data_IF_813405978608
#
_entry.id   IF_813405978608
#
_cell.length_a   1.000
_cell.length_b   1.000
_cell.length_c   1.000
_cell.angle_alpha   90.00
_cell.angle_beta   90.00
_cell.angle_gamma   90.00
#
_symmetry.space_group_name_H-M   'P 1'
#
loop_
_entity.id
_entity.type
_entity.pdbx_description
1 polymer ?
#
# COMPACT_ATOMS: atom_id res chain seq x y z
N UNK A 1 -8.01 -26.82 31.82
CA UNK A 1 -5.74 -26.42 31.91
C UNK A 1 -6.05 -25.29 31.33
N UNK A 2 -6.69 -23.85 31.52
CA UNK A 2 -6.47 -22.93 30.95
C UNK A 2 -6.08 -21.58 31.54
N UNK A 3 -5.87 -21.88 32.87
CA UNK A 3 -5.44 -20.34 33.78
C UNK A 3 -4.05 -20.13 34.00
N UNK A 4 -2.82 -20.85 33.14
CA UNK A 4 -1.87 -20.70 33.41
C UNK A 4 -0.52 -19.99 32.60
N UNK A 5 -1.33 -18.90 31.78
CA UNK A 5 -0.56 -18.17 30.87
C UNK A 5 -1.52 -16.89 30.69
N UNK A 6 -2.48 -16.35 31.50
CA UNK A 6 -3.68 -15.28 31.20
C UNK A 6 -2.63 -14.20 31.97
N UNK A 7 -1.90 -14.22 33.13
CA UNK A 7 -1.72 -12.20 33.52
C UNK A 7 -0.80 -12.05 32.37
N UNK A 8 0.71 -12.58 32.90
CA UNK A 8 1.96 -12.53 31.69
C UNK A 8 1.95 -12.34 30.17
N UNK A 9 0.87 -12.85 29.76
CA UNK A 9 0.39 -12.90 28.30
C UNK A 9 -0.81 -11.90 28.01
N UNK A 10 -1.50 -11.62 28.60
CA UNK A 10 -2.77 -10.99 28.30
C UNK A 10 -1.71 -9.14 28.22
N UNK A 11 -0.79 -8.94 29.08
CA UNK A 11 -0.37 -7.70 28.49
C UNK A 11 0.67 -7.60 27.37
N UNK A 12 1.52 -8.74 26.62
CA UNK A 12 1.89 -8.98 25.92
C UNK A 12 0.41 -8.96 24.81
N UNK A 13 -0.23 -9.73 24.56
CA UNK A 13 -1.61 -9.36 23.41
C UNK A 13 -2.28 -7.99 23.10
N UNK A 14 -2.21 -7.42 24.86
CA UNK A 14 -3.13 -5.92 24.71
C UNK A 14 -2.18 -5.20 24.01
N UNK A 15 -0.65 -5.27 24.11
CA UNK A 15 0.52 -3.69 23.68
C UNK A 15 0.44 -4.44 21.63
N UNK A 16 0.43 -5.86 21.64
CA UNK A 16 0.33 -6.03 20.28
C UNK A 16 -1.36 -6.17 19.57
N UNK A 17 -2.30 -5.75 20.63
CA UNK A 17 -3.51 -5.26 19.79
C UNK A 17 -3.49 -3.80 19.61
N UNK A 18 -3.08 -3.20 20.48
CA UNK A 18 -2.13 -1.47 20.40
C UNK A 18 -1.62 -1.35 19.39
N UNK A 19 -0.66 -2.16 19.27
CA UNK A 19 0.25 -2.10 18.16
C UNK A 19 -0.57 -1.89 16.86
N UNK A 20 -1.28 -3.15 16.78
CA UNK A 20 -2.39 -3.38 15.27
C UNK A 20 -3.32 -1.89 15.13
N UNK A 21 -3.43 -1.44 16.17
CA UNK A 21 -4.50 -0.83 15.96
C UNK A 21 -4.27 1.23 15.29
N UNK A 22 -2.81 0.98 15.76
CA UNK A 22 -1.67 2.34 15.80
C UNK A 22 -1.47 2.01 14.22
N UNK A 23 -1.05 0.73 13.54
CA UNK A 23 -0.62 0.55 11.89
C UNK A 23 -2.34 0.18 11.36
N UNK A 24 -2.94 -0.08 11.67
CA UNK A 24 -4.54 0.15 11.21
C UNK A 24 -4.85 2.14 10.81
N UNK A 25 -4.62 2.73 12.00
CA UNK A 25 -4.96 3.98 11.71
C UNK A 25 -4.05 4.59 10.69
N UNK A 26 -2.35 4.52 10.44
CA UNK A 26 -1.71 4.77 9.41
C UNK A 26 -1.79 4.43 7.98
N UNK A 27 -2.36 3.11 8.16
CA UNK A 27 -2.74 2.44 6.84
C UNK A 27 -3.90 3.60 6.19
N UNK A 28 -5.25 3.49 7.43
CA UNK A 28 -6.19 4.35 6.82
C UNK A 28 -6.20 5.40 6.25
N UNK A 29 -5.23 6.16 6.78
CA UNK A 29 -4.63 7.69 6.24
C UNK A 29 -4.66 7.25 4.81
N UNK A 30 -3.12 6.25 4.78
CA UNK A 30 -2.61 6.05 3.24
C UNK A 30 -3.41 5.56 2.18
N UNK A 31 -4.71 4.48 2.72
CA UNK A 31 -5.08 4.09 2.00
C UNK A 31 -6.70 3.68 2.22
N UNK A 32 -7.98 3.55 1.86
CA UNK A 32 -9.13 3.33 1.78
C UNK A 32 -9.28 1.97 2.30
N UNK A 33 -8.60 1.61 3.79
CA UNK A 33 -8.70 0.16 3.79
C UNK A 33 -10.24 -0.31 3.48
N UNK A 34 -11.44 0.30 3.76
CA UNK A 34 -12.93 -0.23 3.87
C UNK A 34 -13.89 -0.38 2.62
N UNK A 35 -12.96 0.42 1.43
CA UNK A 35 -13.23 0.03 0.52
C UNK A 35 -13.54 -1.18 -0.47
N UNK A 36 -14.87 -1.43 -0.75
CA UNK A 36 -15.13 -3.04 -1.58
C UNK A 36 -15.14 -2.53 -3.15
N UNK A 37 -15.69 -1.79 -2.83
CA UNK A 37 -16.36 -1.32 -4.72
C UNK A 37 -15.94 0.04 -5.29
N UNK A 38 -16.26 0.50 -6.32
CA UNK A 38 -15.78 1.58 -6.59
C UNK A 38 -16.45 3.04 -6.20
N UNK A 39 -18.17 2.30 -6.10
CA UNK A 39 -19.06 3.22 -5.15
C UNK A 39 -18.87 3.91 -3.89
N UNK A 40 -18.07 2.80 -3.22
CA UNK A 40 -18.21 2.61 -1.57
C UNK A 40 -17.49 4.44 -0.97
N UNK A 41 -16.74 5.51 -2.19
CA UNK A 41 -16.17 6.31 -2.28
C UNK A 41 -16.88 7.45 -1.19
N UNK A 42 -18.40 7.60 -1.54
CA UNK A 42 -19.14 8.44 -0.55
C UNK A 42 -18.86 8.10 0.72
N UNK A 43 -19.03 6.39 1.33
CA UNK A 43 -19.36 6.22 2.79
C UNK A 43 -18.01 5.92 3.55
N UNK A 44 -17.18 6.14 2.77
CA UNK A 44 -15.18 6.13 3.20
C UNK A 44 -14.50 6.82 2.57
N UNK A 45 -14.20 7.91 3.41
CA UNK A 45 -13.04 8.41 2.86
C UNK A 45 -11.84 8.60 2.35
N UNK A 46 -11.37 8.75 1.13
CA UNK A 46 -10.24 8.69 -0.03
C UNK A 46 -9.38 8.52 0.87
N UNK A 47 -8.30 7.66 0.89
CA UNK A 47 -6.29 8.28 1.51
C UNK A 47 -6.21 8.75 0.67
N UNK A 48 -4.92 8.56 0.98
CA UNK A 48 -3.95 9.91 0.31
C UNK A 48 -3.38 9.41 -0.99
N UNK A 49 -3.32 8.33 -0.81
CA UNK A 49 -3.01 7.21 -2.39
C UNK A 49 -4.19 7.52 -3.46
N UNK A 50 -5.13 7.50 -3.11
CA UNK A 50 -6.64 7.93 -3.72
C UNK A 50 -6.48 9.51 -4.23
N UNK A 51 -6.20 10.15 -3.36
CA UNK A 51 -5.63 11.86 -3.58
C UNK A 51 -5.07 12.17 -4.42
N UNK A 52 -3.73 11.32 -4.05
CA UNK A 52 -2.81 11.80 -5.18
C UNK A 52 -2.64 10.74 -6.41
N UNK A 53 -3.33 9.77 -7.04
CA UNK A 53 -3.82 9.32 -7.90
C UNK A 53 -4.70 10.30 -8.64
N UNK A 54 -6.09 10.75 -7.74
CA UNK A 54 -6.38 11.84 -8.94
C UNK A 54 -6.24 13.06 -9.32
N UNK A 55 -5.05 13.37 -8.19
CA UNK A 55 -4.26 14.91 -8.75
C UNK A 55 -3.42 14.70 -9.60
N UNK A 56 -2.93 13.31 -10.12
CA UNK A 56 -2.17 12.75 -11.24
C UNK A 56 -2.42 12.45 -12.56
N UNK A 57 -4.22 11.79 -12.40
CA UNK A 57 -4.88 11.65 -13.75
C UNK A 57 -5.46 13.22 -14.20
N UNK A 58 -5.65 14.07 -13.17
CA UNK A 58 -6.14 15.60 -13.93
C UNK A 58 -5.25 16.48 -14.48
N UNK A 59 -3.75 16.16 -13.57
CA UNK A 59 -2.38 16.52 -14.48
C UNK A 59 -2.25 15.85 -15.62
N UNK A 60 -2.48 14.84 -15.85
CA UNK A 60 -1.46 13.65 -16.79
C UNK A 60 -2.71 13.75 -18.34
N UNK A 61 -3.92 14.40 -17.74
CA UNK A 61 -4.62 14.48 -18.95
C UNK A 61 -4.49 15.84 -19.87
N UNK A 62 -4.25 16.89 -18.89
CA UNK A 62 -4.14 18.33 -19.47
C UNK A 62 -3.32 18.75 -20.47
N UNK A 63 -3.40 19.16 -21.21
CA UNK A 63 -2.66 19.71 -22.69
C UNK A 63 -2.10 20.81 -22.41
N UNK A 64 -2.16 21.62 -21.08
CA UNK A 64 -0.96 22.31 -20.49
C UNK A 64 -0.21 21.75 -19.47
N UNK A 65 0.63 22.58 -18.91
CA UNK A 65 1.88 22.16 -17.72
C UNK A 65 0.77 22.69 -16.52
N UNK A 66 1.13 21.99 -15.01
CA UNK A 66 0.40 21.93 -13.90
C UNK A 66 0.31 23.27 -13.42
N UNK A 67 -0.70 23.19 -13.68
CA UNK A 67 -0.94 24.66 -12.18
C UNK A 67 -0.29 24.96 -11.18
N UNK A 68 -0.15 26.31 -10.46
CA UNK A 68 0.19 26.61 -9.48
C UNK A 68 -0.18 26.11 -8.47
N UNK A 69 -1.71 25.63 -8.34
CA UNK A 69 -2.35 25.34 -7.34
C UNK A 69 -2.33 23.77 -7.45
N UNK A 70 -2.31 23.07 -8.37
CA UNK A 70 -1.96 21.73 -8.85
C UNK A 70 -0.38 21.54 -8.16
N UNK A 71 0.58 22.14 -8.29
CA UNK A 71 1.87 22.20 -7.44
C UNK A 71 1.57 22.07 -6.40
N UNK A 72 1.22 23.08 -5.44
CA UNK A 72 0.44 23.52 -4.08
C UNK A 72 -0.29 22.10 -3.37
N UNK A 73 -1.04 21.39 -4.27
CA UNK A 73 -1.37 20.72 -3.37
C UNK A 73 -0.82 18.89 -3.65
N UNK A 74 -0.16 18.57 -4.76
CA UNK A 74 0.96 17.61 -4.99
C UNK A 74 1.44 17.79 -3.67
N UNK A 75 2.43 18.97 -3.21
CA UNK A 75 3.53 18.97 -1.89
C UNK A 75 2.51 19.11 -0.50
N UNK A 76 1.20 19.21 -0.45
CA UNK A 76 0.01 19.12 0.66
C UNK A 76 -0.12 17.52 0.83
N UNK A 77 -0.10 16.91 0.06
CA UNK A 77 -0.52 15.78 -0.39
C UNK A 77 0.67 14.70 0.14
N UNK A 78 1.86 14.81 -0.58
CA UNK A 78 3.38 14.34 0.09
C UNK A 78 4.25 14.86 0.79
N UNK A 79 3.47 15.80 1.77
CA UNK A 79 4.35 16.07 2.84
C UNK A 79 3.15 15.91 3.77
N UNK A 80 1.84 15.31 3.77
CA UNK A 80 1.39 14.16 4.49
C UNK A 80 1.73 12.34 4.53
N UNK A 81 2.27 12.32 3.83
CA UNK A 81 2.62 10.96 3.39
C UNK A 81 3.77 10.77 3.92
N UNK A 82 4.88 11.52 3.82
CA UNK A 82 5.99 11.52 4.51
C UNK A 82 5.51 11.40 5.82
N UNK A 83 4.69 12.30 6.60
CA UNK A 83 4.30 12.29 8.07
C UNK A 83 4.11 10.84 8.55
N UNK A 84 3.17 10.51 7.52
CA UNK A 84 2.48 8.91 8.13
C UNK A 84 3.81 7.92 8.00
N UNK A 85 4.80 7.83 6.86
CA UNK A 85 6.45 7.25 6.46
C UNK A 85 6.57 7.76 7.84
N UNK A 86 7.42 8.43 8.26
CA UNK A 86 7.95 8.73 9.70
C UNK A 86 7.20 8.16 10.71
N UNK A 87 5.80 8.20 10.70
CA UNK A 87 5.10 7.00 12.04
C UNK A 87 5.09 5.99 11.97
N UNK A 88 5.19 5.44 10.69
CA UNK A 88 5.31 4.19 10.65
C UNK A 88 6.81 3.54 10.89
N UNK A 89 7.68 3.69 10.42
CA UNK A 89 9.15 4.03 10.55
C UNK A 89 9.42 4.13 12.33
N UNK A 90 9.32 4.93 12.87
CA UNK A 90 9.14 4.71 14.25
C UNK A 90 8.55 3.61 15.33
N UNK A 91 7.06 3.56 14.97
CA UNK A 91 6.55 2.72 15.46
C UNK A 91 6.92 1.14 15.04
N UNK A 92 7.65 1.01 13.71
CA UNK A 92 8.79 -0.46 13.54
C UNK A 92 10.30 -0.25 14.41
N UNK A 93 10.43 0.56 14.81
CA UNK A 93 12.36 1.11 14.83
C UNK A 93 11.48 0.96 16.56
N UNK A 94 10.80 1.29 17.10
CA UNK A 94 10.58 1.08 18.76
C UNK A 94 9.99 0.24 19.31
N UNK A 95 8.30 -0.09 18.83
CA UNK A 95 7.36 -0.67 19.25
C UNK A 95 7.40 -2.36 18.80
N UNK A 96 7.85 -2.54 17.34
CA UNK A 96 7.67 -3.85 17.17
C UNK A 96 8.99 -4.27 17.24
N UNK A 97 10.13 -3.93 17.94
CA UNK A 97 11.55 -4.39 18.35
C UNK A 97 11.34 -4.50 20.03
N UNK A 98 10.73 -3.68 20.68
CA UNK A 98 10.64 -3.79 21.85
C UNK A 98 9.29 -4.80 22.38
N UNK A 99 8.70 -5.12 21.23
CA UNK A 99 7.56 -6.52 21.32
C UNK A 99 8.39 -7.51 21.42
N UNK A 100 9.24 -7.61 20.19
CA UNK A 100 9.90 -8.95 19.57
C UNK A 100 10.97 -9.59 20.78
N UNK A 101 11.80 -8.18 21.34
CA UNK A 101 12.33 -8.47 22.87
C UNK A 101 11.33 -9.08 24.09
N UNK A 102 10.28 -8.32 24.11
CA UNK A 102 9.40 -8.99 24.90
C UNK A 102 9.00 -10.80 24.95
N UNK A 103 8.50 -11.12 23.70
CA UNK A 103 8.22 -12.01 22.75
C UNK A 103 9.59 -13.10 23.46
N UNK A 104 10.79 -12.67 22.91
CA UNK A 104 11.71 -13.40 23.11
C UNK A 104 12.05 -14.28 24.84
N UNK A 105 11.81 -13.35 25.52
CA UNK A 105 11.96 -12.87 27.33
C UNK A 105 10.68 -13.87 27.69
N UNK A 106 9.73 -13.99 26.69
CA UNK A 106 8.75 -15.25 27.38
C UNK A 106 8.70 -16.65 27.04
N UNK A 107 9.95 -16.66 26.14
CA UNK A 107 10.15 -17.88 25.82
C UNK A 107 9.54 -18.31 24.12
N UNK A 108 8.78 -17.19 24.01
CA UNK A 108 7.96 -16.84 22.21
C UNK A 108 8.91 -17.12 21.22
N UNK A 109 9.52 -17.57 20.42
CA UNK A 109 10.11 -17.49 19.47
C UNK A 109 9.27 -17.23 18.05
N UNK A 110 9.81 -16.27 17.66
CA UNK A 110 9.48 -15.40 16.76
C UNK A 110 9.85 -15.46 15.16
N UNK A 111 8.92 -16.31 14.71
CA UNK A 111 9.03 -17.09 13.62
C UNK A 111 8.48 -15.53 12.61
N UNK A 112 9.40 -15.42 11.85
CA UNK A 112 9.53 -14.20 11.16
C UNK A 112 10.23 -12.44 11.43
N UNK A 113 11.53 -12.38 12.06
CA UNK A 113 12.39 -11.36 12.05
C UNK A 113 13.02 -11.36 11.34
N UNK A 114 13.08 -11.06 9.97
CA UNK A 114 13.63 -11.14 8.58
C UNK A 114 14.95 -10.52 9.19
N UNK A 115 15.67 -11.70 9.25
CA UNK A 115 17.45 -11.57 8.99
C UNK A 115 17.37 -11.54 7.35
N UNK A 116 17.71 -10.71 6.38
CA UNK A 116 17.70 -10.82 5.31
C UNK A 116 18.74 -12.07 5.13
N UNK A 117 18.25 -12.99 4.22
CA UNK A 117 18.74 -14.08 3.91
C UNK A 117 20.54 -14.37 3.87
N UNK A 118 20.62 -14.39 4.76
CA UNK A 118 22.45 -15.18 4.81
C UNK A 118 22.38 -16.18 4.90
N UNK A 119 22.34 -17.05 3.48
CA UNK A 119 22.21 -18.41 3.62
C UNK A 119 21.02 -18.74 2.24
N UNK A 120 21.04 -18.79 1.32
CA UNK A 120 20.51 -19.10 0.15
C UNK A 120 21.61 -19.33 -0.53
N UNK A 121 22.21 -20.38 -0.84
CA UNK A 121 22.71 -21.18 -2.13
C UNK A 121 23.55 -20.25 -3.30
N UNK A 122 24.65 -20.36 -3.29
CA UNK A 122 25.21 -20.15 -4.61
C UNK A 122 24.79 -21.57 -5.54
N UNK A 123 24.37 -21.16 -6.23
CA UNK A 123 23.87 -22.15 -7.44
C UNK A 123 23.51 -21.54 -8.68
N UNK A 124 23.56 -20.70 -9.73
CA UNK A 124 24.18 -21.70 -10.73
C UNK A 124 25.20 -20.19 -11.62
N UNK A 125 26.25 -20.75 -11.79
CA UNK A 125 27.20 -19.83 -13.10
C UNK A 125 26.79 -20.12 -14.56
N UNK A 126 25.32 -18.88 -14.55
CA UNK A 126 25.23 -19.15 -16.30
C UNK A 126 25.75 -17.61 -15.98
N UNK A 127 26.92 -18.20 -16.95
CA UNK A 127 27.78 -16.80 -17.57
C UNK A 127 27.21 -16.25 -19.04
N UNK A 128 26.39 -14.94 -18.60
CA UNK A 128 25.76 -13.74 -19.15
C UNK A 128 26.83 -12.82 -19.88
N UNK A 129 27.70 -13.34 -20.67
CA UNK A 129 28.90 -12.63 -21.09
C UNK A 129 27.86 -11.65 -22.63
N UNK A 130 27.90 -10.38 -22.30
CA UNK A 130 27.15 -9.37 -23.03
C UNK A 130 28.21 -9.04 -23.88
N UNK A 131 28.47 -9.36 -25.11
CA UNK A 131 29.80 -8.89 -26.01
C UNK A 131 29.15 -7.45 -26.60
N UNK A 132 29.91 -6.73 -26.55
CA UNK A 132 29.68 -5.29 -26.71
C UNK A 132 30.13 -5.27 -28.46
N UNK A 133 29.17 -5.05 -29.29
CA UNK A 133 29.10 -4.84 -30.78
C UNK A 133 28.50 -5.23 -31.56
N UNK A 134 27.10 -5.34 -31.76
CA UNK A 134 26.04 -5.71 -32.88
C UNK A 134 24.84 -4.52 -32.79
N UNK A 135 25.04 -4.06 -33.77
CA UNK A 135 24.43 -3.02 -34.23
C UNK A 135 23.09 -3.58 -34.76
N UNK A 136 22.22 -3.22 -34.74
CA UNK A 136 20.72 -3.08 -35.38
C UNK A 136 20.49 -3.92 -36.86
N UNK A 137 19.42 -4.75 -36.47
CA UNK A 137 18.04 -4.94 -37.64
C UNK A 137 16.82 -4.57 -37.22
N UNK A 138 16.06 -3.71 -36.88
CA UNK A 138 14.58 -3.62 -37.32
C UNK A 138 14.20 -4.38 -37.90
N UNK A 139 12.76 -5.47 -37.18
CA UNK A 139 11.95 -5.96 -38.29
C UNK A 139 10.69 -5.79 -37.50
N UNK A 140 10.07 -4.58 -38.34
CA UNK A 140 8.57 -4.12 -38.10
C UNK A 140 7.54 -5.52 -38.55
N UNK A 141 6.87 -6.00 -37.56
CA UNK A 141 5.88 -6.94 -38.26
C UNK A 141 4.43 -6.86 -37.11
N UNK A 142 4.00 -6.18 -38.07
CA UNK A 142 2.42 -5.43 -36.80
C UNK A 142 1.67 -7.04 -37.22
N UNK A 143 0.82 -6.81 -35.68
CA UNK A 143 -0.60 -7.38 -36.01
C UNK A 143 -1.47 -6.44 -34.45
N UNK A 144 -2.67 -5.64 -35.45
CA UNK A 144 -3.98 -5.76 -34.67
C UNK A 144 -4.56 -6.84 -33.41
N UNK A 145 -4.77 -6.04 -33.52
CA UNK A 145 -6.24 -6.60 -32.22
C UNK A 145 -6.46 -5.54 -31.49
N UNK A 146 -7.29 -4.81 -31.58
CA UNK A 146 -8.21 -3.57 -30.36
C UNK A 146 -8.74 -4.66 -29.48
N UNK A 147 -8.29 -4.55 -28.06
CA UNK A 147 -9.29 -5.32 -27.09
C UNK A 147 -9.76 -4.07 -26.29
N UNK A 148 -11.26 -3.20 -26.61
CA UNK A 148 -12.32 -2.74 -26.05
C UNK A 148 -12.43 -2.98 -24.94
N UNK A 149 -11.81 -2.45 -24.08
CA UNK A 149 -11.91 -2.31 -22.11
C UNK A 149 -13.19 -2.09 -22.21
N UNK A 150 -14.62 -2.67 -21.90
CA UNK A 150 -15.83 -2.14 -21.32
C UNK A 150 -15.69 -1.49 -20.34
N UNK A 151 -16.07 -0.31 -20.06
CA UNK A 151 -16.37 0.60 -18.72
C UNK A 151 -17.76 -0.21 -18.22
N UNK A 152 -17.36 -0.56 -16.56
CA UNK A 152 -18.87 -0.82 -15.90
C UNK A 152 -19.37 -0.07 -16.02
N UNK A 153 -21.03 0.01 -16.39
CA UNK A 153 -21.81 1.09 -16.07
C UNK A 153 -22.61 0.69 -15.16
N UNK A 154 -22.51 1.75 -14.38
CA UNK A 154 -23.16 1.85 -12.80
C UNK A 154 -24.70 1.99 -13.26
N UNK A 155 -25.73 1.45 -12.94
CA UNK A 155 -26.98 1.09 -13.36
C UNK A 155 -28.01 2.32 -12.38
N UNK A 156 -28.24 3.52 -13.17
CA UNK A 156 -28.94 4.16 -12.45
C UNK A 156 -30.49 4.03 -12.43
N UNK A 157 -30.81 3.65 -10.93
CA UNK A 157 -32.25 2.91 -10.63
C UNK A 157 -32.96 4.04 -10.50
N UNK A 158 -33.74 4.38 -11.33
CA UNK A 158 -34.77 5.40 -11.57
C UNK A 158 -35.50 5.50 -10.49
N UNK A 159 -35.17 6.47 -9.10
CA UNK A 159 -36.41 6.16 -8.33
C UNK A 159 -38.01 7.10 -9.14
N UNK A 160 -38.94 6.29 -8.99
CA UNK A 160 -40.14 7.06 -9.88
C UNK A 160 -40.51 7.94 -8.53
N UNK A 161 -40.59 9.47 -9.24
CA UNK A 161 -41.99 10.59 -8.33
C UNK A 161 -43.18 9.59 -8.08
N UNK A 162 -43.42 9.06 -6.87
CA UNK A 162 -44.86 9.41 -6.77
C UNK A 162 -45.54 11.00 -6.22
N UNK A 163 -46.03 11.41 -7.11
CA UNK A 163 -46.99 12.93 -6.73
C UNK A 163 -47.81 12.76 -5.35
N UNK A 164 -47.96 13.88 -4.45
CA UNK A 164 -49.22 14.49 -3.65
C UNK A 164 -49.15 15.53 -4.02
#
# INVERSE_FOLDING_TARGET
>A
MQNRLHDGNESLGERAQSLVARLEAIEAALVAIKRETPCDQERNPPGLNDKLIDLVNVVTMADAAPTLQAVLVSDEIMSKVDVETKRLDALVKEEVTALAVAFKSAGIELLGIGKASSGLRENTRGSFSIHPGRRKTWISSGRSSMGATARPRCSTSRLHLRSE
#
